data_IF_166309743148
#
_entry.id   IF_166309743148
#
_cell.length_a   1.000
_cell.length_b   1.000
_cell.length_c   1.000
_cell.angle_alpha   90.00
_cell.angle_beta   90.00
_cell.angle_gamma   90.00
#
_symmetry.space_group_name_H-M   'P 1'
#
loop_
_entity.id
_entity.type
_entity.pdbx_description
1 polymer ?
#
# COMPACT_ATOMS: atom_id res chain seq x y z
N UNK A 1 32.59 29.40 17.55
CA UNK A 1 32.49 28.29 17.90
C UNK A 1 31.46 27.96 17.09
N UNK A 2 31.47 27.49 15.74
CA UNK A 2 30.09 26.95 15.12
C UNK A 2 30.03 25.70 15.15
N UNK A 3 28.22 25.75 15.46
CA UNK A 3 27.17 24.44 15.88
C UNK A 3 27.34 23.34 14.95
N UNK A 4 28.24 22.22 14.65
CA UNK A 4 28.19 21.19 14.33
C UNK A 4 27.27 20.61 14.63
N UNK A 5 25.75 20.40 15.45
CA UNK A 5 24.65 19.32 15.68
C UNK A 5 23.82 19.68 15.43
N UNK A 6 23.81 20.23 13.65
CA UNK A 6 22.42 19.94 12.56
C UNK A 6 22.77 18.75 11.90
N UNK A 7 23.72 18.22 11.83
CA UNK A 7 23.97 17.06 10.35
C UNK A 7 24.04 16.22 11.25
N UNK A 8 23.96 15.87 12.37
CA UNK A 8 23.52 14.08 12.79
C UNK A 8 22.07 13.90 13.15
N UNK A 9 21.19 15.18 13.36
CA UNK A 9 19.93 15.45 13.42
C UNK A 9 19.20 14.75 12.17
N UNK A 10 19.44 15.51 11.45
CA UNK A 10 19.44 15.33 9.83
C UNK A 10 19.08 14.01 9.59
N UNK A 11 20.14 13.19 9.50
CA UNK A 11 20.62 12.27 8.93
C UNK A 11 19.98 11.00 10.01
N UNK A 12 19.88 10.74 11.44
CA UNK A 12 18.71 10.21 11.89
C UNK A 12 17.62 10.37 11.63
N UNK A 13 16.64 11.31 11.02
CA UNK A 13 15.70 11.82 10.42
C UNK A 13 15.16 11.26 9.52
N UNK A 14 16.16 11.09 8.72
CA UNK A 14 16.37 10.73 7.35
C UNK A 14 15.75 9.09 6.96
N UNK A 15 17.24 8.30 7.87
CA UNK A 15 16.86 6.86 8.13
C UNK A 15 15.19 6.52 8.77
N UNK A 16 14.49 7.26 9.30
CA UNK A 16 13.17 7.23 10.21
C UNK A 16 12.42 7.60 8.90
N UNK A 17 12.32 8.16 7.95
CA UNK A 17 11.35 8.86 7.04
C UNK A 17 11.93 7.73 5.92
N UNK A 18 12.64 7.33 5.56
CA UNK A 18 12.81 6.11 4.37
C UNK A 18 12.35 5.01 5.48
N UNK A 19 12.50 4.45 6.13
CA UNK A 19 11.69 3.36 6.92
C UNK A 19 10.32 3.12 6.80
N UNK A 20 9.71 4.63 7.16
CA UNK A 20 8.21 5.05 7.56
C UNK A 20 7.85 4.72 5.91
N UNK A 21 8.09 5.16 5.07
CA UNK A 21 8.36 5.40 4.09
C UNK A 21 8.23 3.79 3.08
N UNK A 22 9.18 2.84 3.62
CA UNK A 22 9.14 1.58 2.64
C UNK A 22 8.30 0.43 3.23
N UNK A 23 7.68 0.76 4.87
CA UNK A 23 6.51 0.16 5.47
C UNK A 23 5.35 0.47 4.91
N UNK A 24 5.15 1.84 4.39
CA UNK A 24 4.07 2.47 3.95
C UNK A 24 4.08 1.60 1.88
N UNK A 25 4.86 1.58 1.58
CA UNK A 25 5.19 0.51 0.47
C UNK A 25 4.89 -0.81 0.17
N UNK A 26 5.37 -1.44 1.90
CA UNK A 26 5.45 -2.73 1.91
C UNK A 26 3.98 -3.14 2.26
N UNK A 27 3.32 -1.80 2.87
CA UNK A 27 1.62 -2.49 2.94
C UNK A 27 1.08 -1.97 0.97
N UNK A 28 1.49 -1.10 0.89
CA UNK A 28 0.72 -0.72 -0.56
C UNK A 28 1.20 -2.37 -1.43
N UNK A 29 2.12 -2.96 -1.15
CA UNK A 29 2.03 -3.63 -2.50
C UNK A 29 0.86 -4.99 -1.86
N UNK A 30 0.81 -4.96 -0.32
CA UNK A 30 0.17 -6.24 -0.22
C UNK A 30 -1.41 -5.90 0.06
N UNK A 31 -1.72 -4.76 -0.53
CA UNK A 31 -2.80 -4.10 -0.19
C UNK A 31 -3.17 -4.37 -2.23
N UNK A 32 -1.94 -4.07 -2.84
CA UNK A 32 -1.96 -4.17 -4.21
C UNK A 32 -2.16 -5.82 -4.81
N UNK A 33 -1.60 -7.04 -4.13
CA UNK A 33 -1.75 -8.28 -4.12
C UNK A 33 -2.94 -9.19 -3.57
N UNK A 34 -3.92 -8.55 -2.74
CA UNK A 34 -4.88 -8.64 -2.34
C UNK A 34 -5.68 -8.41 -3.74
N UNK A 35 -5.98 -7.26 -3.78
CA UNK A 35 -6.95 -6.34 -5.24
C UNK A 35 -6.74 -7.28 -5.88
N UNK A 36 -5.32 -7.50 -6.73
CA UNK A 36 -5.36 -8.39 -7.91
C UNK A 36 -6.20 -9.89 -7.39
N UNK A 37 -5.88 -10.63 -6.49
CA UNK A 37 -6.04 -11.68 -6.23
C UNK A 37 -7.82 -11.79 -6.62
N UNK A 38 -8.45 -10.48 -6.03
CA UNK A 38 -9.79 -10.66 -5.72
C UNK A 38 -10.84 -9.99 -7.29
N UNK A 39 -10.12 -9.38 -7.86
CA UNK A 39 -10.32 -8.99 -9.42
C UNK A 39 -10.16 -10.12 -10.55
N UNK A 40 -8.92 -10.51 -10.33
CA UNK A 40 -8.01 -11.42 -11.55
C UNK A 40 -8.41 -13.28 -10.93
N UNK A 41 -8.11 -13.27 -9.69
CA UNK A 41 -8.49 -14.87 -9.40
C UNK A 41 -8.87 -14.89 -8.67
N UNK A 42 -10.13 -14.44 -8.26
CA UNK A 42 -11.40 -15.11 -7.00
C UNK A 42 -11.03 -16.71 -6.27
N UNK A 43 -10.55 -17.27 -7.76
CA UNK A 43 -10.70 -19.08 -7.39
C UNK A 43 -9.63 -19.40 -6.46
N UNK A 44 -9.22 -18.39 -5.66
CA UNK A 44 -7.84 -18.25 -4.95
C UNK A 44 -8.04 -17.96 -3.84
N UNK A 45 -9.19 -17.32 -3.58
CA UNK A 45 -9.99 -17.32 -2.24
C UNK A 45 -10.64 -17.91 -1.26
N UNK A 46 -9.98 -18.57 -0.85
CA UNK A 46 -10.36 -19.62 0.34
C UNK A 46 -12.57 -19.96 0.38
N UNK A 47 -12.92 -21.24 0.34
CA UNK A 47 -14.11 -21.28 0.26
C UNK A 47 -14.94 -20.82 1.27
N UNK A 48 -14.11 -20.86 2.20
CA UNK A 48 -14.33 -20.39 3.72
C UNK A 48 -14.66 -19.11 4.02
N UNK A 49 -14.24 -18.18 3.31
CA UNK A 49 -13.97 -17.10 3.56
C UNK A 49 -15.90 -16.67 3.01
N UNK A 50 -16.19 -15.13 3.31
CA UNK A 50 -17.22 -14.33 2.82
C UNK A 50 -17.33 -14.34 1.75
N UNK A 51 -18.15 -14.67 0.46
CA UNK A 51 -18.23 -14.35 -1.00
C UNK A 51 -18.45 -13.07 -1.15
N UNK A 52 -19.34 -12.52 -0.26
CA UNK A 52 -20.09 -11.21 -0.78
C UNK A 52 -19.13 -10.06 -0.21
N UNK A 53 -17.85 -10.44 0.26
CA UNK A 53 -17.55 -9.23 0.34
C UNK A 53 -15.78 -9.80 -0.53
N UNK A 54 -15.78 -11.24 -0.28
CA UNK A 54 -14.23 -11.18 -1.30
C UNK A 54 -14.36 -11.62 -2.86
N UNK A 55 -15.63 -11.42 -3.44
CA UNK A 55 -15.58 -11.98 -4.45
C UNK A 55 -15.82 -10.93 -5.42
N UNK A 56 -14.85 -10.01 -6.42
CA UNK A 56 -15.30 -8.97 -6.98
C UNK A 56 -16.29 -9.37 -8.41
N UNK A 57 -16.61 -10.71 -8.40
CA UNK A 57 -17.76 -10.51 -9.02
C UNK A 57 -19.35 -10.17 -9.17
N UNK A 58 -19.77 -10.39 -7.42
CA UNK A 58 -20.46 -10.60 -6.91
C UNK A 58 -21.00 -9.44 -5.92
N UNK A 59 -20.04 -8.84 -5.30
CA UNK A 59 -19.79 -7.90 -3.94
C UNK A 59 -20.07 -6.50 -4.20
N UNK A 60 -20.44 -6.34 -6.14
CA UNK A 60 -21.01 -4.59 -5.99
C UNK A 60 -21.91 -4.93 -6.31
N UNK A 61 -22.90 -6.03 -6.30
CA UNK A 61 -24.38 -5.93 -6.04
C UNK A 61 -24.80 -5.62 -4.89
N UNK A 62 -24.26 -5.40 -3.78
CA UNK A 62 -24.28 -5.66 -2.55
C UNK A 62 -24.41 -3.72 -2.16
N UNK A 63 -23.74 -2.67 -3.25
CA UNK A 63 -24.10 -1.23 -3.69
C UNK A 63 -25.26 -0.77 -2.98
N UNK A 64 -25.08 -0.10 -1.89
CA UNK A 64 -26.57 0.57 -1.40
C UNK A 64 -26.99 1.42 -2.36
N UNK A 65 -28.40 1.65 -2.57
CA UNK A 65 -29.27 2.69 -3.20
C UNK A 65 -28.79 3.87 -3.49
N UNK A 66 -28.15 4.37 -2.44
CA UNK A 66 -28.35 5.94 -2.03
C UNK A 66 -27.04 6.29 -2.50
N UNK A 67 -26.82 7.35 -2.93
CA UNK A 67 -25.49 8.28 -3.36
C UNK A 67 -24.53 8.20 -2.65
N UNK A 68 -25.19 8.06 -1.13
CA UNK A 68 -23.95 7.89 0.30
C UNK A 68 -23.62 6.82 0.16
N UNK A 69 -24.09 5.68 -0.26
CA UNK A 69 -23.56 4.41 -0.47
C UNK A 69 -22.64 4.33 -1.71
N UNK A 70 -23.38 4.79 -2.58
CA UNK A 70 -22.30 4.77 -4.19
C UNK A 70 -21.09 5.46 -3.96
N UNK A 71 -20.53 6.40 -3.31
CA UNK A 71 -19.58 7.43 -3.16
C UNK A 71 -18.95 6.92 -2.16
N UNK A 72 -19.10 7.28 -1.06
CA UNK A 72 -18.22 6.88 0.40
C UNK A 72 -18.34 5.80 0.47
N UNK A 73 -19.61 5.00 0.92
CA UNK A 73 -20.06 3.75 1.45
C UNK A 73 -19.17 2.90 0.45
N UNK A 74 -19.17 2.90 -0.66
CA UNK A 74 -18.37 2.08 -1.10
C UNK A 74 -16.98 1.74 -0.59
N UNK A 75 -16.58 2.89 0.43
CA UNK A 75 -15.04 1.70 0.16
C UNK A 75 -14.77 1.00 1.90
N UNK A 76 -14.87 -0.30 1.82
CA UNK A 76 -15.08 -1.08 2.72
C UNK A 76 -16.14 -1.43 2.74
N UNK A 77 -17.24 -1.34 1.23
CA UNK A 77 -18.32 -2.42 1.20
C UNK A 77 -17.94 -4.04 0.79
N UNK A 78 -16.89 -3.78 0.05
CA UNK A 78 -16.13 -5.36 -0.48
C UNK A 78 -14.62 -4.93 -0.45
N UNK A 79 -13.97 -6.35 -0.44
CA UNK A 79 -12.72 -5.94 -0.65
C UNK A 79 -12.13 -5.61 -1.63
N UNK A 80 -12.38 -4.95 -2.96
CA UNK A 80 -11.93 -4.98 -4.27
C UNK A 80 -11.52 -3.46 -4.05
N UNK A 81 -13.38 -2.82 -3.05
CA UNK A 81 -12.80 -1.50 -3.14
C UNK A 81 -12.64 -1.07 -1.74
N UNK A 82 -12.17 -1.83 -1.11
CA UNK A 82 -11.12 -1.08 0.18
C UNK A 82 -9.65 -1.31 0.00
N UNK A 83 -8.98 -2.55 -0.70
CA UNK A 83 -7.58 -2.90 -1.08
C UNK A 83 -7.56 -2.01 -2.25
N UNK A 84 -8.34 -1.74 -3.13
CA UNK A 84 -7.71 -0.51 -4.24
C UNK A 84 -7.24 0.77 -4.12
N UNK A 85 -8.46 1.41 -3.22
CA UNK A 85 -8.02 2.68 -2.51
C UNK A 85 -6.67 3.03 -1.69
N UNK A 86 -7.08 1.61 -0.72
CA UNK A 86 -5.79 1.73 0.23
C UNK A 86 -4.48 1.49 -0.62
N UNK A 87 -3.96 0.11 -1.24
CA UNK A 87 -3.16 0.42 -2.00
C UNK A 87 -2.35 2.02 -2.82
N UNK A 88 -3.58 2.54 -3.15
CA UNK A 88 -3.06 4.04 -3.92
C UNK A 88 -2.68 4.98 -2.85
N UNK A 89 -3.26 5.18 -1.65
CA UNK A 89 -2.96 5.97 -0.93
C UNK A 89 -1.92 5.56 0.08
N UNK A 90 -1.72 5.05 0.62
CA UNK A 90 -0.55 4.24 0.98
C UNK A 90 0.62 4.32 0.10
N UNK A 91 0.48 4.36 -0.95
CA UNK A 91 1.55 4.38 -2.25
C UNK A 91 1.69 5.75 -2.40
N UNK A 92 1.01 7.14 -2.29
CA UNK A 92 1.36 8.29 -2.44
C UNK A 92 1.76 8.79 -1.04
N UNK A 93 1.19 8.37 -0.18
CA UNK A 93 1.69 8.66 1.16
C UNK A 93 3.40 7.91 1.73
N UNK A 94 3.92 7.12 1.12
CA UNK A 94 4.75 6.42 1.16
C UNK A 94 6.28 7.56 0.91
N UNK A 95 5.04 7.57 -1.04
CA UNK A 95 6.24 8.46 -1.63
C UNK A 95 6.60 9.53 -0.76
N UNK A 96 5.67 10.42 -0.47
CA UNK A 96 5.38 11.79 0.52
C UNK A 96 6.59 11.59 1.76
N UNK A 97 6.55 10.57 2.19
CA UNK A 97 6.88 10.38 3.27
C UNK A 97 8.38 10.20 3.22
N UNK A 98 8.74 9.99 2.07
CA UNK A 98 10.47 9.63 1.78
C UNK A 98 10.90 10.91 1.08
N UNK A 99 9.58 12.02 0.37
CA UNK A 99 10.26 12.90 -0.67
C UNK A 99 10.72 14.15 0.16
N UNK A 100 9.51 14.59 1.41
CA UNK A 100 9.09 15.76 1.56
C UNK A 100 10.63 15.99 3.30
N UNK A 101 10.98 17.42 2.96
CA UNK A 101 11.99 17.59 3.83
C UNK A 101 13.18 17.58 3.88
N UNK A 102 13.68 16.98 2.77
CA UNK A 102 15.20 16.42 3.08
C UNK A 102 16.00 16.70 1.45
N UNK A 103 17.18 17.30 1.89
CA UNK A 103 17.70 17.73 0.89
C UNK A 103 19.14 16.41 0.53
N UNK A 104 18.45 15.64 -0.49
CA UNK A 104 19.39 14.62 -0.72
C UNK A 104 20.24 14.89 -1.31
N UNK A 105 21.56 14.02 -1.29
CA UNK A 105 22.70 13.80 -2.92
C UNK A 105 21.50 12.74 -3.67
N UNK A 106 22.22 12.83 -4.79
CA UNK A 106 21.35 12.51 -6.25
C UNK A 106 21.31 10.98 -6.32
N UNK A 107 22.53 10.29 -5.36
CA UNK A 107 22.29 8.59 -5.33
C UNK A 107 21.53 8.53 -4.60
N UNK A 108 20.92 9.10 -2.99
CA UNK A 108 20.43 8.82 -2.30
C UNK A 108 18.75 8.70 -2.88
N UNK A 109 18.09 9.57 -3.73
CA UNK A 109 16.81 9.11 -4.64
C UNK A 109 16.90 7.83 -5.24
N UNK A 110 17.95 7.46 -5.45
CA UNK A 110 18.17 5.87 -6.09
C UNK A 110 17.97 4.45 -5.45
N UNK A 111 18.86 5.24 -3.96
CA UNK A 111 18.40 3.86 -3.34
C UNK A 111 17.20 4.56 -2.25
N UNK A 112 16.36 5.38 -2.20
CA UNK A 112 14.97 5.44 -1.64
C UNK A 112 14.25 4.70 -2.81
N UNK A 113 14.36 4.88 -3.91
CA UNK A 113 13.93 3.65 -5.11
C UNK A 113 13.71 2.49 -4.91
N UNK A 114 14.91 2.14 -4.79
CA UNK A 114 15.13 0.84 -4.64
C UNK A 114 14.64 0.28 -3.42
N UNK A 115 14.48 1.26 -2.38
CA UNK A 115 14.39 0.48 -0.87
C UNK A 115 12.67 0.38 -1.31
N UNK A 116 11.86 1.74 -1.85
CA UNK A 116 11.05 1.16 -2.37
C UNK A 116 9.99 0.31 -3.26
N UNK A 117 10.95 -0.08 -4.10
CA UNK A 117 10.75 -1.02 -4.96
C UNK A 117 10.62 -2.15 -4.19
N UNK A 118 11.70 -2.60 -3.90
CA UNK A 118 11.87 -3.87 -3.32
C UNK A 118 10.96 -4.09 -1.80
N UNK A 119 10.22 -3.23 -1.18
CA UNK A 119 9.29 -3.22 -0.14
C UNK A 119 7.86 -3.30 -0.47
N UNK A 120 7.35 -2.92 -1.89
CA UNK A 120 6.42 -2.92 -2.90
C UNK A 120 6.69 -4.29 -3.05
N UNK A 121 7.07 -4.59 -3.60
CA UNK A 121 7.42 -5.83 -4.13
C UNK A 121 7.35 -7.14 -3.17
N UNK A 122 7.95 -7.34 -2.30
CA UNK A 122 7.92 -7.96 -0.82
C UNK A 122 6.42 -7.80 -0.44
N UNK A 123 6.06 -6.76 -0.15
CA UNK A 123 4.46 -6.72 0.41
C UNK A 123 3.61 -7.50 -0.49
N UNK A 124 3.82 -7.28 -1.61
CA UNK A 124 3.20 -7.85 -2.74
C UNK A 124 2.84 -9.07 -3.44
N UNK A 125 4.03 -9.94 -2.93
CA UNK A 125 4.87 -11.12 -3.36
C UNK A 125 3.88 -11.72 -1.74
N UNK A 126 4.04 -11.34 -0.62
CA UNK A 126 3.68 -11.96 0.65
C UNK A 126 2.25 -12.12 0.46
N UNK A 127 1.23 -11.28 -0.57
CA UNK A 127 -0.45 -11.92 -0.80
C UNK A 127 -0.30 -12.27 -1.75
N UNK A 128 0.17 -11.81 -2.97
CA UNK A 128 -0.09 -11.99 -4.05
C UNK A 128 0.46 -13.94 -4.39
N UNK A 129 1.33 -14.14 -4.10
CA UNK A 129 2.36 -15.31 -4.23
C UNK A 129 2.33 -15.97 -3.40
N UNK A 130 2.26 -16.09 -1.89
CA UNK A 130 2.43 -16.67 -0.93
C UNK A 130 1.54 -17.06 0.14
N UNK A 131 0.39 -16.43 0.29
CA UNK A 131 -0.74 -16.07 0.92
C UNK A 131 -1.60 -16.74 -0.01
N UNK A 132 -2.05 -16.34 -1.05
CA UNK A 132 -3.18 -16.68 -2.24
C UNK A 132 -2.68 -17.73 -3.10
N UNK A 133 -2.12 -18.53 -2.70
CA UNK A 133 -1.29 -19.64 -3.34
C UNK A 133 -2.64 -20.54 -3.88
N UNK A 134 -2.49 -21.16 -5.15
CA UNK A 134 -3.32 -21.88 -6.05
C UNK A 134 -2.71 -23.75 -4.61
#
# INVERSE_FOLDING_TARGET
MTIQATDDFSYLSRWKQTAAGAGLMAVSGACYGIHETVVHHPNRIPASWDKQWWDGRISWKNKGSSTWGRTIGSFGSDAKHTFGPLHRHTLYAGAVVITVGSRRRWWEYGLDALVSFVSFSAGFHATYSLYFRE
#
